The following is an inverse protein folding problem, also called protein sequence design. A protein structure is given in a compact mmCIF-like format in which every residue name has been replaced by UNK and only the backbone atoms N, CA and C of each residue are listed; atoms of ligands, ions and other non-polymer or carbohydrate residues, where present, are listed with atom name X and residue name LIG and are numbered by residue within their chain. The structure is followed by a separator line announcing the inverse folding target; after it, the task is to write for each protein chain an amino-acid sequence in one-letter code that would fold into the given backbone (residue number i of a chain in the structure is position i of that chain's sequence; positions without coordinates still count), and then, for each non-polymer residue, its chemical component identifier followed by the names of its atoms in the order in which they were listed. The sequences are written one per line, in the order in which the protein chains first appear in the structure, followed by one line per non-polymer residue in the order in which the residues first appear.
data_IF_857065791656
#
_entry.id   IF_857065791656
#
_cell.length_a   1.000
_cell.length_b   1.000
_cell.length_c   1.000
_cell.angle_alpha   90.00
_cell.angle_beta   90.00
_cell.angle_gamma   90.00
#
_symmetry.space_group_name_H-M   'P 1'
#
loop_
_entity.id
_entity.type
_entity.pdbx_description
1 polymer ?
#
# COMPACT_ATOMS: atom_id res chain seq x y z
N UNK A 1 -1.66 24.02 7.18
CA UNK A 1 -0.54 22.49 7.06
C UNK A 1 -1.70 21.67 6.47
N UNK A 2 -1.04 20.85 5.91
CA UNK A 2 -1.74 19.38 5.21
C UNK A 2 -2.07 18.40 6.09
N UNK A 3 -3.33 17.69 6.04
CA UNK A 3 -3.67 16.69 6.71
C UNK A 3 -3.77 15.81 6.55
N UNK A 4 -2.39 15.07 6.20
CA UNK A 4 -2.53 13.42 5.14
C UNK A 4 -3.52 12.49 6.24
N UNK A 5 -3.66 12.50 7.21
CA UNK A 5 -4.49 11.97 7.77
C UNK A 5 -6.63 11.43 7.82
N UNK A 6 -6.48 12.69 6.98
CA UNK A 6 -7.76 13.06 6.40
C UNK A 6 -7.94 12.30 5.46
N UNK A 7 -7.21 13.25 4.67
CA UNK A 7 -6.81 12.65 3.04
C UNK A 7 -7.14 10.75 3.09
N UNK A 8 -6.13 10.37 3.87
CA UNK A 8 -5.87 8.71 4.23
C UNK A 8 -7.28 8.38 4.78
N UNK A 9 -7.87 9.06 5.85
CA UNK A 9 -9.07 8.31 6.46
C UNK A 9 -10.47 8.53 5.27
N UNK A 10 -10.45 9.39 4.40
CA UNK A 10 -11.34 9.69 3.30
C UNK A 10 -11.29 9.01 2.31
N UNK A 11 -10.13 8.65 1.46
CA UNK A 11 -9.86 8.48 0.32
C UNK A 11 -9.37 6.36 0.32
N UNK A 12 -8.92 6.20 1.30
CA UNK A 12 -8.38 4.65 1.35
C UNK A 12 -9.14 3.94 0.74
N UNK A 13 -10.50 4.02 1.26
CA UNK A 13 -11.60 3.10 0.38
C UNK A 13 -11.64 2.81 -1.16
N UNK A 14 -11.24 3.82 -1.46
CA UNK A 14 -10.98 3.74 -3.35
C UNK A 14 -9.90 3.79 -3.51
N UNK A 15 -8.97 4.15 -2.82
CA UNK A 15 -7.67 3.43 -3.17
C UNK A 15 -7.52 2.11 -2.89
N UNK A 16 -8.21 1.78 -2.34
CA UNK A 16 -8.24 -0.03 -1.96
C UNK A 16 -9.05 -1.09 -2.91
N UNK A 17 -9.98 -0.24 -3.40
CA UNK A 17 -11.24 -0.41 -4.32
C UNK A 17 -10.44 -1.79 -5.50
N UNK A 18 -9.54 -1.22 -6.11
CA UNK A 18 -8.65 -1.91 -7.08
C UNK A 18 -7.49 -2.92 -6.72
N UNK A 19 -7.13 -2.76 -5.31
CA UNK A 19 -5.99 -3.78 -4.38
C UNK A 19 -6.60 -4.85 -4.67
N UNK A 20 -7.85 -5.57 -3.94
CA UNK A 20 -8.40 -6.91 -4.05
C UNK A 20 -7.93 -7.38 -4.92
N UNK A 21 -8.77 -6.78 -6.38
CA UNK A 21 -8.18 -7.47 -7.83
C UNK A 21 -6.77 -7.43 -8.53
N UNK A 22 -6.35 -6.72 -7.90
CA UNK A 22 -4.38 -6.39 -8.21
C UNK A 22 -3.80 -7.58 -7.37
N UNK A 23 -4.31 -8.06 -6.40
CA UNK A 23 -3.78 -8.90 -5.70
C UNK A 23 -3.73 -10.46 -5.76
N UNK A 24 -5.53 -10.36 -6.38
CA UNK A 24 -5.65 -11.87 -7.19
C UNK A 24 -5.11 -11.99 -8.38
N UNK A 25 -4.63 -11.32 -8.88
CA UNK A 25 -3.87 -11.42 -10.18
C UNK A 25 -2.49 -11.26 -10.43
N UNK A 26 -1.77 -11.07 -9.17
CA UNK A 26 -0.43 -10.93 -8.89
C UNK A 26 -0.19 -12.71 -8.11
N UNK A 27 -0.83 -12.83 -7.50
CA UNK A 27 -0.70 -14.29 -6.55
C UNK A 27 -1.36 -15.25 -7.47
N UNK A 28 -2.09 -14.90 -8.63
CA UNK A 28 -2.54 -15.80 -9.34
C UNK A 28 -3.91 -16.66 -8.66
N UNK A 29 -4.72 -16.25 -7.33
CA UNK A 29 -4.99 -16.63 -6.07
C UNK A 29 -6.66 -16.19 -6.65
N UNK A 30 -7.82 -16.34 -7.72
CA UNK A 30 -9.07 -16.09 -7.85
C UNK A 30 -10.21 -15.74 -6.49
N UNK A 31 -9.86 -16.44 -5.81
CA UNK A 31 -10.64 -17.01 -4.49
C UNK A 31 -9.85 -16.07 -3.37
N UNK A 32 -9.18 -15.56 -3.31
CA UNK A 32 -8.39 -14.34 -2.46
C UNK A 32 -9.17 -13.28 -2.06
N UNK A 33 -9.40 -13.60 -0.47
CA UNK A 33 -10.48 -12.32 0.24
C UNK A 33 -8.97 -11.90 1.36
N UNK A 34 -9.58 -10.41 1.23
CA UNK A 34 -8.20 -10.04 2.01
C UNK A 34 -9.12 -9.00 3.04
N UNK A 35 -8.92 -9.15 4.80
CA UNK A 35 -9.68 -8.32 5.35
C UNK A 35 -8.99 -6.72 5.37
N UNK A 36 -10.38 -5.76 5.63
CA UNK A 36 -10.10 -4.75 5.87
C UNK A 36 -8.55 -4.30 6.25
N UNK A 37 -7.94 -4.84 7.62
CA UNK A 37 -6.54 -4.17 7.86
C UNK A 37 -5.45 -4.89 6.34
N UNK A 38 -5.38 -6.00 6.03
CA UNK A 38 -5.29 -6.38 4.82
C UNK A 38 -4.70 -4.90 3.48
N UNK A 39 -6.43 -5.29 3.41
CA UNK A 39 -6.14 -4.05 2.16
C UNK A 39 -6.25 -2.78 2.74
N UNK A 40 -6.59 -2.40 3.67
CA UNK A 40 -5.34 -0.75 4.25
C UNK A 40 -3.87 -0.66 4.42
N UNK A 41 -3.61 -2.11 4.67
CA UNK A 41 -1.83 -1.90 4.74
C UNK A 41 -1.37 -2.23 3.16
N UNK A 42 -1.95 -3.12 2.48
CA UNK A 42 -1.83 -2.78 1.09
C UNK A 42 -1.70 -1.50 0.36
N UNK A 43 -2.99 -0.50 0.40
CA UNK A 43 -3.02 0.98 -0.05
C UNK A 43 -2.10 1.38 0.40
N UNK A 44 -1.58 1.26 2.02
CA UNK A 44 -0.41 2.41 2.54
C UNK A 44 1.16 2.06 1.99
N UNK A 45 1.46 1.00 1.32
CA UNK A 45 2.35 0.33 0.89
C UNK A 45 2.07 1.05 -0.62
N UNK A 46 0.93 0.99 -1.23
CA UNK A 46 1.57 1.63 -2.44
C UNK A 46 1.35 3.31 -2.37
N UNK A 47 1.25 3.65 -1.32
CA UNK A 47 1.51 4.83 -1.15
C UNK A 47 3.00 5.21 -1.34
N UNK A 48 3.44 4.73 -0.03
CA UNK A 48 4.73 4.44 0.49
C UNK A 48 5.79 3.78 -0.59
N UNK A 49 5.52 3.28 -1.99
CA UNK A 49 5.95 3.10 -3.12
C UNK A 49 5.65 4.32 -4.16
N UNK A 50 4.68 5.07 -4.16
CA UNK A 50 4.47 6.68 -4.79
C UNK A 50 5.46 7.51 -3.88
N UNK A 51 5.62 7.73 -2.72
CA UNK A 51 6.36 8.68 -2.02
C UNK A 51 7.90 8.35 -2.47
N UNK A 52 8.21 7.33 -2.39
CA UNK A 52 9.44 6.79 -2.48
C UNK A 52 9.83 7.34 -3.52
N UNK A 53 9.36 7.24 -4.85
CA UNK A 53 9.40 7.76 -6.58
C UNK A 53 9.94 9.09 -6.60
N UNK A 54 8.95 9.81 -5.61
CA UNK A 54 9.14 11.65 -5.13
C UNK A 54 10.24 11.52 -4.05
N UNK A 55 11.23 10.67 -3.44
CA UNK A 55 11.98 11.26 -2.73
C UNK A 55 11.81 11.15 -1.27
N UNK A 56 10.59 10.84 -1.35
CA UNK A 56 9.66 10.94 -0.09
C UNK A 56 9.34 10.06 1.13
N UNK A 57 8.73 9.51 2.28
CA UNK A 57 8.60 8.57 3.16
C UNK A 57 7.01 9.04 3.60
N UNK A 58 6.35 7.61 3.77
CA UNK A 58 5.17 8.05 4.89
C UNK A 58 5.80 7.81 6.28
N UNK A 59 7.74 7.70 6.33
CA UNK A 59 7.98 8.34 7.55
C UNK A 59 8.03 9.78 7.96
N UNK A 60 8.05 10.56 6.65
CA UNK A 60 7.76 11.84 6.72
C UNK A 60 6.87 12.33 6.98
N UNK A 61 5.36 11.58 7.31
CA UNK A 61 3.99 12.11 7.41
C UNK A 61 3.91 11.12 8.89
N UNK A 62 4.42 11.86 9.88
CA UNK A 62 3.94 11.07 11.84
C UNK A 62 2.53 10.75 12.29
N UNK A 63 1.31 11.71 11.33
CA UNK A 63 0.59 11.72 11.46
C UNK A 63 -0.35 10.20 10.59
N UNK A 64 0.31 9.77 9.50
CA UNK A 64 -0.27 8.94 8.96
C UNK A 64 -0.04 7.15 9.29
N UNK A 65 -0.82 6.40 9.27
CA UNK A 65 -0.82 5.15 9.83
C UNK A 65 0.30 4.46 9.04
N UNK A 66 1.08 3.58 9.55
CA UNK A 66 2.54 2.95 8.70
C UNK A 66 2.04 1.83 8.32
N UNK A 67 2.17 0.76 7.31
CA UNK A 67 2.01 -0.16 7.21
C UNK A 67 2.81 -1.32 8.31
N UNK A 68 1.71 -2.41 8.82
CA UNK A 68 2.28 -3.31 10.24
C UNK A 68 2.76 -4.38 9.19
N UNK A 69 2.79 -4.50 7.61
CA UNK A 69 3.31 -5.79 7.46
C UNK A 69 5.13 -5.42 6.59
N UNK A 70 5.68 -5.76 7.74
CA UNK A 70 7.32 -5.43 7.37
C UNK A 70 7.63 -6.37 6.62
N UNK A 71 6.67 -7.21 6.20
CA UNK A 71 7.32 -8.53 5.20
C UNK A 71 6.52 -8.55 3.62
N UNK A 72 6.04 -7.88 3.78
CA UNK A 72 6.13 -7.69 2.02
C UNK A 72 7.24 -7.28 1.04
N UNK A 73 8.65 -8.05 1.69
CA UNK A 73 10.08 -7.60 0.91
C UNK A 73 10.14 -8.43 -0.53
N UNK A 74 8.79 -8.17 -0.77
CA UNK A 74 8.88 -9.20 -2.86
C UNK A 74 8.25 -8.73 -3.77
N UNK A 75 7.47 -7.60 -3.90
CA UNK A 75 6.55 -6.94 -4.79
C UNK A 75 7.50 -5.59 -5.52
N UNK A 76 8.38 -5.35 -5.65
CA UNK A 76 8.63 -4.17 -6.23
C UNK A 76 10.20 -4.40 -6.50
N UNK A 77 10.77 -5.05 -6.00
CA UNK A 77 12.09 -5.44 -6.58
C UNK A 77 12.31 -7.05 -7.52
N UNK A 78 11.57 -6.92 -8.56
CA UNK A 78 12.64 -7.02 -10.05
C UNK A 78 13.55 -6.85 -10.29
N UNK A 79 14.57 -6.24 -10.04
CA UNK A 79 16.02 -6.16 -10.06
C UNK A 79 16.48 -7.26 -10.38
N UNK A 80 16.41 -7.43 -11.28
CA UNK A 80 17.04 -8.88 -12.19
C UNK A 80 18.59 -9.24 -11.40
N UNK A 81 18.66 -10.07 -10.73
CA UNK A 81 20.18 -10.86 -10.83
C UNK A 81 20.02 -11.25 -11.77
N UNK A 82 21.34 -10.45 -12.44
CA UNK A 82 21.91 -10.89 -13.86
C UNK A 82 23.47 -11.30 -12.95
#
# INVERSE_FOLDING_TARGET
MSRPEYVWDKCWTFMSDDILHRQRRVLMHPDLTLTEAEIKNYALSEIEMMLRRFGRSLKDYPSMPFPTISDFAMYQNRLIFD
#
